data_IF_956720343566
#
_entry.id   IF_956720343566
#
_cell.length_a   1.000
_cell.length_b   1.000
_cell.length_c   1.000
_cell.angle_alpha   90.00
_cell.angle_beta   90.00
_cell.angle_gamma   90.00
#
_symmetry.space_group_name_H-M   'P 1'
#
loop_
_entity.id
_entity.type
_entity.pdbx_description
1 polymer ?
#
# COMPACT_ATOMS: atom_id res chain seq x y z
N UNK A 1 5.02 -11.08 -8.29
CA UNK A 1 4.32 -10.40 -7.64
C UNK A 1 3.58 -8.99 -8.26
N UNK A 2 2.36 -8.66 -7.60
CA UNK A 2 1.29 -7.64 -8.01
C UNK A 2 1.45 -6.49 -7.27
N UNK A 3 2.27 -5.75 -8.79
CA UNK A 3 2.99 -4.45 -8.14
C UNK A 3 1.64 -3.44 -7.60
N UNK A 4 1.28 -2.84 -6.68
CA UNK A 4 0.00 -1.86 -6.69
C UNK A 4 0.88 -0.57 -6.14
N UNK A 5 0.09 0.01 -6.54
CA UNK A 5 0.76 1.92 -6.17
C UNK A 5 -0.08 2.55 -5.23
N UNK A 6 0.55 3.38 -4.41
CA UNK A 6 -0.36 4.44 -3.14
C UNK A 6 -0.89 5.35 -4.32
N UNK A 7 -2.53 5.51 -3.92
CA UNK A 7 -3.71 6.12 -3.96
C UNK A 7 -3.82 7.69 -3.58
N UNK A 8 -3.94 7.15 -1.77
CA UNK A 8 -4.12 7.91 -1.16
C UNK A 8 -3.25 7.68 0.06
N UNK A 9 -3.40 8.26 1.19
CA UNK A 9 -2.39 8.19 2.43
C UNK A 9 -3.57 9.03 3.22
N UNK A 10 -4.44 8.88 4.35
CA UNK A 10 -4.39 9.28 5.76
C UNK A 10 -4.43 9.18 6.97
N UNK A 11 -2.96 9.43 7.44
CA UNK A 11 -2.48 8.69 8.58
C UNK A 11 -2.19 7.29 8.16
N UNK A 12 -2.37 6.54 9.04
CA UNK A 12 -2.54 4.92 9.04
C UNK A 12 -3.19 4.28 8.15
N UNK A 13 -4.57 4.82 7.08
CA UNK A 13 -4.92 4.42 7.02
C UNK A 13 -4.70 5.04 4.74
N UNK A 14 -4.26 3.86 4.27
CA UNK A 14 -3.37 3.98 3.24
C UNK A 14 -4.20 3.13 1.59
N UNK A 15 -5.04 3.65 1.17
CA UNK A 15 -5.56 2.93 -0.06
C UNK A 15 -4.93 2.85 -1.09
N UNK A 16 -4.23 1.85 -1.90
CA UNK A 16 -3.49 1.15 -2.73
C UNK A 16 -4.38 0.56 -4.11
N UNK A 17 -3.88 0.45 -5.48
CA UNK A 17 -4.55 0.61 -6.43
C UNK A 17 -4.00 -0.49 -6.93
N UNK A 18 -4.43 -1.67 -7.31
CA UNK A 18 -3.81 -3.11 -7.64
C UNK A 18 -4.21 -3.00 -9.42
N UNK A 19 -3.81 -4.01 -10.38
CA UNK A 19 -4.58 -4.19 -11.59
C UNK A 19 -6.04 -5.21 -11.02
N UNK A 20 -7.14 -5.09 -12.02
CA UNK A 20 -7.99 -5.91 -11.35
C UNK A 20 -7.58 -7.63 -11.57
N UNK A 21 -7.13 -8.01 -12.39
CA UNK A 21 -7.17 -9.95 -11.86
C UNK A 21 -6.02 -10.37 -10.73
N UNK A 22 -5.18 -8.95 -10.48
CA UNK A 22 -4.08 -8.81 -9.00
C UNK A 22 -4.70 -8.53 -7.67
N UNK A 23 -6.12 -8.64 -7.70
CA UNK A 23 -6.58 -7.74 -6.66
C UNK A 23 -6.02 -9.01 -5.10
N UNK A 24 -5.20 -8.43 -4.04
CA UNK A 24 -5.31 -8.28 -2.77
C UNK A 24 -6.67 -8.81 -2.12
N UNK A 25 -6.69 -10.05 -1.11
CA UNK A 25 -8.04 -10.45 -0.01
C UNK A 25 -8.05 -9.37 0.61
N UNK A 26 -9.17 -9.34 1.65
CA UNK A 26 -9.08 -9.27 2.79
C UNK A 26 -8.41 -9.64 3.54
N UNK A 27 -7.37 -8.91 4.66
CA UNK A 27 -6.18 -9.65 5.60
C UNK A 27 -5.01 -9.84 4.96
N UNK A 28 -5.45 -10.04 3.44
CA UNK A 28 -3.30 -9.87 2.86
C UNK A 28 -2.73 -9.05 3.43
N UNK A 29 -1.68 -9.33 3.63
CA UNK A 29 -0.46 -8.53 4.30
C UNK A 29 0.50 -7.92 2.76
N UNK A 30 0.71 -6.98 2.60
CA UNK A 30 1.42 -5.85 1.37
C UNK A 30 2.45 -5.12 1.94
N UNK A 31 3.48 -5.32 1.27
CA UNK A 31 4.84 -4.55 1.37
C UNK A 31 5.30 -3.67 1.05
N UNK A 32 5.62 -2.35 1.68
CA UNK A 32 6.53 -1.64 0.73
C UNK A 32 7.54 -1.83 -0.37
N UNK A 33 7.81 -1.93 -1.68
CA UNK A 33 8.53 -2.13 -2.34
C UNK A 33 10.01 -1.45 -1.98
N UNK A 34 11.04 -2.02 -2.22
CA UNK A 34 12.57 -1.01 -1.71
C UNK A 34 12.88 -0.49 -2.96
N UNK A 35 12.95 0.87 -3.10
CA UNK A 35 13.21 1.95 -4.32
C UNK A 35 14.68 2.16 -4.18
N UNK A 36 15.47 2.45 -4.67
CA UNK A 36 17.36 2.89 -4.76
C UNK A 36 17.21 4.24 -4.52
N UNK A 37 15.87 5.03 -4.64
CA UNK A 37 16.34 6.21 -4.36
C UNK A 37 16.03 6.70 -2.35
N UNK A 38 16.34 8.40 -2.34
CA UNK A 38 16.27 8.43 -0.59
C UNK A 38 14.55 8.44 -0.27
N UNK A 39 14.03 7.42 0.25
CA UNK A 39 12.89 7.36 0.88
C UNK A 39 12.53 8.22 2.44
N UNK A 40 11.95 8.94 2.81
CA UNK A 40 11.69 9.04 4.24
C UNK A 40 11.04 7.98 4.88
N UNK A 41 9.90 6.73 3.97
CA UNK A 41 9.21 5.65 4.30
C UNK A 41 9.80 4.89 5.21
N UNK A 42 9.53 4.05 6.06
CA UNK A 42 9.95 3.01 6.85
C UNK A 42 9.96 1.68 5.59
N UNK A 43 11.26 1.35 5.73
CA UNK A 43 11.65 0.30 5.19
C UNK A 43 10.98 -0.95 4.94
N UNK A 44 10.46 -1.78 4.55
CA UNK A 44 9.80 -2.77 4.55
C UNK A 44 8.47 -3.12 5.32
N UNK A 45 7.80 -1.54 5.44
CA UNK A 45 6.83 -0.83 6.00
C UNK A 45 5.63 -2.27 5.56
N UNK A 46 4.61 -2.85 5.97
CA UNK A 46 3.58 -3.60 5.81
C UNK A 46 2.04 -3.13 6.05
N UNK A 47 1.24 -3.23 4.90
CA UNK A 47 -0.39 -3.20 5.00
C UNK A 47 -0.98 -4.21 4.86
N UNK A 48 -1.80 -4.17 5.63
CA UNK A 48 -3.09 -5.36 5.99
C UNK A 48 -4.22 -4.39 5.39
N UNK A 49 -4.65 -5.48 4.20
CA UNK A 49 -5.93 -5.02 3.34
C UNK A 49 -6.99 -5.55 4.32
N UNK A 50 -7.63 -4.40 4.58
CA UNK A 50 -8.87 -4.23 5.32
C UNK A 50 -10.42 -4.34 4.35
N UNK A 51 -10.43 -3.52 3.48
CA UNK A 51 -11.52 -3.40 2.54
C UNK A 51 -11.29 -3.10 1.29
N UNK A 52 -11.99 -3.87 0.24
CA UNK A 52 -12.09 -3.67 -1.12
C UNK A 52 -12.89 -2.54 -1.65
N UNK A 53 -12.50 -1.50 -2.17
CA UNK A 53 -13.40 -0.33 -2.53
C UNK A 53 -14.03 -0.22 -3.65
N UNK A 54 -13.67 -0.86 -4.80
CA UNK A 54 -13.68 -0.84 -6.24
C UNK A 54 -12.90 -0.47 -6.93
N UNK A 55 -13.08 -0.77 -8.31
CA UNK A 55 -12.48 -0.16 -9.40
C UNK A 55 -10.72 -0.52 -9.24
N UNK A 56 -10.66 -1.41 -8.44
CA UNK A 56 -9.36 -2.26 -8.56
C UNK A 56 -8.36 -1.58 -6.82
N UNK A 57 -9.32 -0.66 -6.63
CA UNK A 57 -8.31 0.25 -5.06
C UNK A 57 -9.15 -0.87 -3.82
N UNK A 58 -7.89 -0.87 -2.80
CA UNK A 58 -8.03 -1.82 -1.68
C UNK A 58 -7.67 -0.48 -0.40
N UNK A 59 -8.36 -0.67 0.73
CA UNK A 59 -7.90 0.21 1.67
C UNK A 59 -7.11 -0.67 2.69
N UNK A 60 -6.32 -0.39 3.38
CA UNK A 60 -4.85 -0.61 4.30
C UNK A 60 -4.99 -0.08 5.60
N UNK A 61 -4.63 -0.82 6.00
CA UNK A 61 -3.77 -0.15 7.88
C UNK A 61 -2.57 -0.44 7.73
N UNK A 62 -1.35 0.93 7.64
CA UNK A 62 -0.04 0.26 7.89
C UNK A 62 0.43 -0.04 8.71
N UNK A 63 1.07 -0.86 9.37
CA UNK A 63 1.54 -1.90 10.38
C UNK A 63 2.50 -1.01 11.28
N UNK A 64 3.21 -0.11 11.00
CA UNK A 64 4.42 1.15 11.38
C UNK A 64 4.25 2.22 11.09
N UNK A 65 5.22 3.52 10.99
CA UNK A 65 4.52 4.55 11.05
C UNK A 65 4.38 4.75 9.30
N UNK A 66 3.73 5.68 8.95
CA UNK A 66 3.28 6.01 7.79
C UNK A 66 3.60 7.66 7.42
N UNK A 67 4.89 8.23 8.02
CA UNK A 67 5.60 9.03 7.51
C UNK A 67 6.42 8.87 6.80
N UNK A 68 6.65 9.77 5.99
CA UNK A 68 7.00 9.88 4.24
C UNK A 68 6.41 8.79 3.53
N UNK A 69 5.48 8.59 3.75
CA UNK A 69 5.00 8.00 2.55
C UNK A 69 3.87 8.74 1.47
N UNK A 70 3.50 8.02 0.52
CA UNK A 70 3.85 9.37 -0.98
C UNK A 70 2.89 8.48 -2.04
N UNK A 71 1.83 9.27 -2.70
CA UNK A 71 1.34 8.25 -3.98
C UNK A 71 1.93 8.05 -4.90
N UNK A 72 1.89 6.98 -5.49
CA UNK A 72 2.74 6.54 -6.41
C UNK A 72 4.00 5.15 -6.18
N UNK A 73 4.48 5.47 -4.60
CA UNK A 73 5.12 4.58 -4.17
C UNK A 73 3.97 3.19 -4.49
N UNK A 74 5.20 2.29 -4.60
CA UNK A 74 4.88 0.21 -5.04
C UNK A 74 4.88 -0.72 -3.60
N UNK A 75 3.81 -1.05 -3.92
CA UNK A 75 3.43 -2.21 -2.45
C UNK A 75 3.45 -3.11 -3.17
#
# INVERSE_FOLDING_TARGET
MSNGNIVQCIGAVVDIQFPSEQMPRVYDALVLEESNEASFAEKGLTFEVQQLLGDGVVRTIALGSSDGLRRGMKV
#
